data_IF_822715026474
#
_entry.id   IF_822715026474
#
_cell.length_a   1.000
_cell.length_b   1.000
_cell.length_c   1.000
_cell.angle_alpha   90.00
_cell.angle_beta   90.00
_cell.angle_gamma   90.00
#
_symmetry.space_group_name_H-M   'P 1'
#
loop_
_entity.id
_entity.type
_entity.pdbx_description
1 polymer ?
#
# COMPACT_ATOMS: atom_id res chain seq x y z
N UNK A 1 -72.00 -17.15 -34.85
CA UNK A 1 -70.95 -17.69 -34.95
C UNK A 1 -69.92 -17.39 -35.73
N UNK A 2 -69.92 -16.01 -35.90
CA UNK A 2 -68.71 -14.59 -36.16
C UNK A 2 -67.56 -14.31 -35.41
N UNK A 3 -68.61 -14.34 -34.12
CA UNK A 3 -67.55 -13.04 -32.71
C UNK A 3 -66.65 -14.68 -32.10
N UNK A 4 -67.06 -16.06 -32.23
CA UNK A 4 -66.21 -16.94 -31.53
C UNK A 4 -65.08 -16.87 -32.24
N UNK A 5 -64.86 -16.65 -33.94
CA UNK A 5 -63.75 -17.11 -35.32
C UNK A 5 -62.74 -16.24 -34.83
N UNK A 6 -63.36 -14.60 -34.50
CA UNK A 6 -62.11 -13.47 -34.66
C UNK A 6 -61.37 -13.37 -33.48
N UNK A 7 -62.31 -13.72 -32.14
CA UNK A 7 -61.34 -14.32 -30.49
C UNK A 7 -60.28 -15.21 -30.55
N UNK A 8 -61.11 -16.44 -31.64
CA UNK A 8 -59.42 -17.45 -31.57
C UNK A 8 -58.73 -16.78 -32.63
N UNK A 9 -58.86 -16.59 -33.45
CA UNK A 9 -57.95 -15.77 -34.57
C UNK A 9 -56.64 -14.43 -33.72
N UNK A 10 -57.42 -13.72 -33.06
CA UNK A 10 -56.60 -12.44 -32.23
C UNK A 10 -55.81 -13.48 -31.11
N UNK A 11 -56.76 -14.42 -30.48
CA UNK A 11 -55.60 -14.99 -29.35
C UNK A 11 -54.45 -15.94 -29.75
N UNK A 12 -54.34 -16.49 -30.74
CA UNK A 12 -53.97 -17.27 -31.79
C UNK A 12 -52.32 -16.17 -32.23
N UNK A 13 -53.12 -14.99 -32.83
CA UNK A 13 -52.05 -13.86 -33.01
C UNK A 13 -51.13 -13.00 -32.05
N UNK A 14 -51.56 -13.04 -30.72
CA UNK A 14 -51.21 -12.37 -29.28
C UNK A 14 -49.89 -13.65 -29.05
N UNK A 15 -50.71 -14.85 -29.08
CA UNK A 15 -49.50 -15.80 -27.93
C UNK A 15 -48.47 -15.72 -29.11
N UNK A 16 -48.08 -15.94 -30.40
CA UNK A 16 -47.30 -16.08 -31.46
C UNK A 16 -46.55 -14.66 -31.63
N UNK A 17 -47.10 -13.78 -31.39
CA UNK A 17 -46.37 -12.35 -31.03
C UNK A 17 -45.92 -12.81 -29.84
N UNK A 18 -46.12 -12.92 -28.96
CA UNK A 18 -45.56 -13.20 -27.46
C UNK A 18 -44.39 -14.34 -27.06
N UNK A 19 -44.49 -15.66 -28.17
CA UNK A 19 -43.38 -16.32 -28.39
C UNK A 19 -42.31 -15.76 -29.31
N UNK A 20 -42.64 -15.30 -29.91
CA UNK A 20 -41.88 -14.22 -30.68
C UNK A 20 -40.83 -13.55 -30.21
N UNK A 21 -41.37 -12.63 -29.34
CA UNK A 21 -40.94 -11.47 -28.37
C UNK A 21 -39.81 -12.37 -27.38
N UNK A 22 -39.97 -13.40 -26.71
CA UNK A 22 -39.51 -14.57 -25.95
C UNK A 22 -38.42 -14.53 -26.47
N UNK A 23 -38.13 -15.29 -27.66
CA UNK A 23 -37.57 -15.49 -28.79
C UNK A 23 -36.09 -14.55 -29.16
N UNK A 24 -36.41 -13.09 -28.97
CA UNK A 24 -36.17 -12.08 -29.48
C UNK A 24 -35.24 -11.63 -28.06
N UNK A 25 -35.89 -12.01 -26.49
CA UNK A 25 -35.21 -11.52 -25.41
C UNK A 25 -34.46 -12.58 -24.47
N UNK A 26 -34.00 -13.21 -25.30
CA UNK A 26 -32.98 -14.13 -25.02
C UNK A 26 -31.19 -13.11 -25.48
N UNK A 27 -30.72 -12.68 -24.20
CA UNK A 27 -29.37 -11.48 -24.83
C UNK A 27 -28.93 -12.66 -26.05
N UNK A 28 -28.43 -12.17 -26.91
CA UNK A 28 -27.46 -12.50 -27.82
C UNK A 28 -26.28 -12.74 -27.35
N UNK A 29 -25.53 -13.48 -26.30
CA UNK A 29 -24.61 -14.24 -26.04
C UNK A 29 -23.96 -14.69 -27.17
N UNK A 30 -24.28 -14.86 -28.56
CA UNK A 30 -24.00 -15.48 -29.55
C UNK A 30 -22.42 -15.30 -30.04
N UNK A 31 -21.61 -14.60 -29.70
CA UNK A 31 -20.48 -14.32 -29.65
C UNK A 31 -19.44 -14.58 -28.30
N UNK A 32 -19.98 -15.47 -27.47
CA UNK A 32 -19.00 -16.33 -26.71
C UNK A 32 -17.86 -17.11 -27.16
N UNK A 33 -16.33 -16.52 -26.56
CA UNK A 33 -15.35 -17.24 -27.10
C UNK A 33 -15.52 -18.52 -26.52
N UNK A 34 -15.32 -20.07 -27.33
CA UNK A 34 -15.17 -21.26 -26.99
C UNK A 34 -13.83 -21.69 -27.15
N UNK A 35 -12.96 -22.06 -26.72
CA UNK A 35 -11.67 -22.49 -26.26
C UNK A 35 -11.67 -23.65 -26.84
N UNK A 36 -10.96 -24.04 -27.66
CA UNK A 36 -10.53 -25.55 -28.68
C UNK A 36 -10.35 -26.20 -27.68
N UNK A 37 -9.38 -26.03 -26.97
CA UNK A 37 -8.41 -26.83 -25.93
C UNK A 37 -8.10 -25.78 -24.57
N UNK A 38 -8.04 -26.74 -23.54
CA UNK A 38 -7.38 -26.33 -22.09
C UNK A 38 -6.55 -25.27 -22.00
N UNK A 39 -5.76 -25.92 -22.54
CA UNK A 39 -4.23 -25.06 -23.15
C UNK A 39 -4.66 -23.69 -23.71
N UNK A 40 -4.82 -23.98 -24.35
CA UNK A 40 -5.71 -22.34 -25.21
C UNK A 40 -6.56 -21.33 -24.15
N UNK A 41 -6.72 -22.48 -23.47
CA UNK A 41 -8.34 -21.26 -22.53
C UNK A 41 -7.15 -20.94 -21.43
N UNK A 42 -5.95 -21.52 -20.41
CA UNK A 42 -5.02 -20.91 -19.94
C UNK A 42 -4.01 -20.11 -20.62
N UNK A 43 -3.82 -20.18 -21.76
CA UNK A 43 -2.46 -19.58 -22.20
C UNK A 43 -3.28 -18.40 -22.50
N UNK A 44 -4.38 -17.61 -22.69
CA UNK A 44 -4.96 -16.82 -23.29
C UNK A 44 -5.47 -15.60 -21.55
N UNK A 45 -5.73 -16.47 -20.76
CA UNK A 45 -5.65 -16.28 -19.01
C UNK A 45 -4.10 -15.88 -18.87
N UNK A 46 -2.82 -16.78 -19.22
CA UNK A 46 -1.65 -16.34 -18.90
C UNK A 46 -1.16 -14.82 -19.64
N UNK A 47 -1.63 -14.74 -20.65
CA UNK A 47 -1.41 -13.46 -20.99
C UNK A 47 -1.63 -12.40 -20.28
N UNK A 48 -2.96 -12.00 -19.79
CA UNK A 48 -3.36 -11.05 -19.02
C UNK A 48 -3.02 -11.11 -17.69
N UNK A 49 -2.19 -12.27 -17.42
CA UNK A 49 -1.81 -12.31 -15.88
C UNK A 49 -0.26 -11.64 -16.01
N UNK A 50 0.14 -11.91 -16.96
CA UNK A 50 1.83 -11.28 -16.99
C UNK A 50 1.79 -10.07 -17.42
N UNK A 51 1.06 -9.17 -18.46
CA UNK A 51 0.52 -7.92 -18.31
C UNK A 51 0.26 -6.77 -17.26
N UNK A 52 -0.71 -7.77 -16.50
CA UNK A 52 -0.82 -6.74 -15.28
C UNK A 52 0.18 -7.52 -14.45
N UNK A 53 1.33 -8.32 -14.35
CA UNK A 53 2.50 -8.61 -13.08
C UNK A 53 3.65 -7.37 -13.64
N UNK A 54 3.48 -6.94 -15.17
CA UNK A 54 4.70 -5.98 -15.78
C UNK A 54 3.89 -4.73 -15.35
N UNK A 55 2.82 -4.74 -15.73
CA UNK A 55 2.37 -3.29 -15.36
C UNK A 55 1.97 -3.11 -13.90
N UNK A 56 2.00 -3.78 -12.93
CA UNK A 56 2.50 -3.30 -11.21
C UNK A 56 3.75 -3.24 -10.96
N UNK A 57 4.30 -4.18 -12.16
CA UNK A 57 6.24 -3.62 -11.46
C UNK A 57 6.55 -2.47 -12.33
N UNK A 58 5.92 -2.26 -13.17
CA UNK A 58 6.41 -0.33 -13.77
C UNK A 58 5.82 0.49 -12.83
N UNK A 59 4.49 0.39 -12.28
CA UNK A 59 3.82 0.87 -11.19
C UNK A 59 4.91 0.85 -9.90
N UNK A 60 5.66 -0.33 -9.68
CA UNK A 60 6.10 0.11 -8.21
C UNK A 60 6.99 0.61 -8.48
N UNK A 61 7.82 0.40 -9.66
CA UNK A 61 9.36 1.07 -9.98
C UNK A 61 9.09 2.46 -10.09
N UNK A 62 7.98 2.95 -10.83
CA UNK A 62 7.53 4.43 -10.69
C UNK A 62 7.43 5.26 -9.23
N UNK A 63 6.57 4.23 -8.47
CA UNK A 63 6.47 4.74 -7.28
C UNK A 63 7.70 5.06 -6.45
N UNK A 64 8.48 3.82 -6.04
CA UNK A 64 10.13 4.52 -5.75
C UNK A 64 11.01 4.39 -6.39
N UNK A 65 10.46 5.17 -7.91
CA UNK A 65 11.88 6.09 -8.21
C UNK A 65 11.24 7.65 -8.34
N UNK A 66 10.13 7.80 -8.55
CA UNK A 66 9.58 9.15 -9.21
C UNK A 66 9.26 10.11 -7.36
N UNK A 67 9.76 11.25 -8.21
CA UNK A 67 9.96 12.47 -7.10
C UNK A 67 8.85 13.31 -7.64
N UNK A 68 8.21 12.63 -8.74
CA UNK A 68 7.13 13.33 -8.83
C UNK A 68 5.72 12.85 -9.58
N UNK A 69 4.61 13.52 -8.61
CA UNK A 69 3.27 12.35 -8.77
C UNK A 69 2.85 12.28 -9.64
N UNK A 70 3.25 13.04 -10.70
CA UNK A 70 2.39 13.26 -11.87
C UNK A 70 2.69 11.73 -12.82
N UNK A 71 4.25 11.45 -12.62
CA UNK A 71 4.75 9.85 -13.19
C UNK A 71 3.61 9.02 -13.20
N UNK A 72 3.56 8.45 -11.63
CA UNK A 72 2.77 7.87 -10.40
C UNK A 72 1.34 7.65 -10.78
N UNK A 73 0.85 8.73 -11.02
CA UNK A 73 -0.32 8.80 -10.78
C UNK A 73 -0.80 8.87 -12.70
N UNK A 74 -0.25 9.19 -14.00
CA UNK A 74 -0.27 8.44 -15.39
C UNK A 74 -0.05 6.89 -15.60
N UNK A 75 0.63 6.52 -14.93
CA UNK A 75 0.44 4.99 -14.89
C UNK A 75 -0.06 4.34 -13.87
N UNK A 76 -1.12 4.60 -12.74
CA UNK A 76 -2.16 3.91 -12.33
C UNK A 76 -3.44 4.29 -13.59
N UNK A 77 -3.25 5.40 -14.02
CA UNK A 77 -4.84 5.58 -14.63
C UNK A 77 -4.96 4.74 -16.05
N UNK A 78 -3.14 4.46 -16.31
CA UNK A 78 -3.49 3.61 -17.52
C UNK A 78 -3.45 1.72 -17.54
N UNK A 79 -3.25 1.58 -16.00
CA UNK A 79 -3.29 0.16 -15.60
C UNK A 79 -5.01 -0.29 -15.06
N UNK A 80 -5.28 1.20 -14.70
CA UNK A 80 -7.12 0.73 -14.45
C UNK A 80 -7.94 0.76 -15.47
N UNK A 81 -7.81 1.87 -16.55
CA UNK A 81 -8.39 1.49 -17.78
C UNK A 81 -8.64 0.34 -18.03
N UNK A 82 -7.03 -0.39 -18.60
CA UNK A 82 -6.80 -1.33 -19.41
C UNK A 82 -7.44 -2.68 -18.54
N UNK A 83 -7.42 -2.69 -17.00
CA UNK A 83 -8.16 -3.68 -16.54
C UNK A 83 -9.58 -3.61 -16.49
N UNK A 84 -9.86 -2.09 -16.65
CA UNK A 84 -11.09 -2.43 -16.81
C UNK A 84 -11.71 -2.96 -17.73
N UNK A 85 -11.35 -2.61 -18.57
CA UNK A 85 -11.64 -3.40 -20.12
C UNK A 85 -11.35 -4.94 -20.45
N UNK A 86 -10.61 -5.19 -19.81
CA UNK A 86 -9.82 -6.89 -19.50
C UNK A 86 -11.26 -7.61 -18.98
N UNK A 87 -11.59 -7.00 -17.44
CA UNK A 87 -13.03 -7.51 -16.78
C UNK A 87 -14.06 -7.55 -17.56
N UNK A 88 -14.58 -6.24 -18.46
CA UNK A 88 -15.84 -6.13 -18.84
C UNK A 88 -15.58 -7.11 -20.41
N UNK A 89 -14.35 -7.35 -20.84
CA UNK A 89 -14.41 -8.52 -22.30
C UNK A 89 -14.56 -9.98 -21.37
N UNK A 90 -13.64 -10.28 -20.27
CA UNK A 90 -14.16 -11.82 -19.58
C UNK A 90 -15.51 -11.97 -19.38
N UNK A 91 -16.31 -10.60 -18.78
CA UNK A 91 -17.24 -11.13 -18.28
C UNK A 91 -18.59 -11.12 -18.82
N UNK A 92 -18.37 -10.69 -20.40
CA UNK A 92 -19.39 -10.34 -21.22
C UNK A 92 -19.10 -11.40 -22.18
N UNK A 93 -17.49 -11.82 -22.55
CA UNK A 93 -17.71 -12.68 -23.81
C UNK A 93 -17.29 -14.33 -23.03
N UNK A 94 -16.88 -14.76 -21.84
CA UNK A 94 -16.02 -15.49 -21.44
C UNK A 94 -16.95 -16.39 -20.69
N UNK A 95 -17.18 -17.90 -21.19
CA UNK A 95 -18.13 -18.70 -20.41
C UNK A 95 -17.54 -20.00 -19.78
N UNK A 96 -16.18 -19.86 -19.40
CA UNK A 96 -15.63 -21.20 -19.05
C UNK A 96 -14.87 -22.10 -20.17
N UNK A 97 -13.69 -23.04 -19.75
CA UNK A 97 -13.47 -24.09 -20.23
C UNK A 97 -14.46 -25.67 -20.19
N UNK A 98 -15.48 -26.00 -20.80
CA UNK A 98 -16.04 -26.88 -20.77
C UNK A 98 -17.20 -26.79 -19.33
N UNK A 99 -17.67 -25.56 -19.48
CA UNK A 99 -18.69 -25.16 -18.58
C UNK A 99 -17.77 -24.64 -17.08
N UNK A 100 -16.38 -24.53 -16.97
CA UNK A 100 -15.66 -24.66 -16.09
C UNK A 100 -14.78 -23.13 -15.57
N UNK A 101 -15.77 -22.40 -14.89
CA UNK A 101 -15.73 -20.43 -14.60
C UNK A 101 -14.73 -20.55 -13.37
N UNK A 102 -13.89 -21.13 -13.04
CA UNK A 102 -12.92 -21.00 -11.85
C UNK A 102 -12.21 -20.22 -12.21
N UNK A 103 -10.86 -20.36 -13.18
CA UNK A 103 -10.11 -20.04 -13.86
C UNK A 103 -10.79 -18.43 -14.06
N UNK A 104 -11.58 -17.79 -15.08
CA UNK A 104 -12.20 -16.76 -15.29
C UNK A 104 -12.84 -16.03 -13.56
N UNK A 105 -13.23 -16.77 -13.13
CA UNK A 105 -13.83 -16.18 -11.58
C UNK A 105 -12.29 -15.31 -11.03
N UNK A 106 -11.79 -16.37 -11.05
CA UNK A 106 -10.44 -15.92 -10.19
C UNK A 106 -9.38 -14.83 -10.89
N UNK A 107 -9.37 -14.72 -12.43
CA UNK A 107 -8.95 -13.72 -12.80
C UNK A 107 -9.24 -12.34 -12.36
N UNK A 108 -11.22 -12.32 -12.62
CA UNK A 108 -11.80 -11.25 -12.30
C UNK A 108 -11.64 -10.75 -11.36
N UNK A 109 -11.54 -11.48 -10.20
CA UNK A 109 -11.59 -11.13 -8.14
C UNK A 109 -10.39 -10.76 -7.90
N UNK A 110 -9.01 -11.40 -8.71
CA UNK A 110 -7.57 -10.58 -8.81
C UNK A 110 -7.51 -9.19 -9.22
N UNK A 111 -7.68 -9.05 -10.58
CA UNK A 111 -8.28 -7.59 -11.13
C UNK A 111 -8.67 -6.75 -10.10
N UNK A 112 -10.14 -6.92 -9.86
CA UNK A 112 -10.71 -6.27 -9.15
C UNK A 112 -10.18 -5.75 -7.57
N UNK A 113 -9.07 -6.98 -7.14
CA UNK A 113 -8.25 -6.73 -6.17
C UNK A 113 -7.03 -5.84 -6.36
N UNK A 114 -6.58 -5.81 -7.34
CA UNK A 114 -5.47 -4.83 -8.06
C UNK A 114 -6.29 -3.57 -8.38
N UNK A 115 -7.32 -2.96 -9.01
CA UNK A 115 -7.90 -1.97 -9.31
C UNK A 115 -8.10 -1.24 -7.96
N UNK A 116 -8.92 -2.24 -7.07
CA UNK A 116 -9.08 -1.41 -5.34
C UNK A 116 -7.26 -1.22 -4.58
N UNK A 117 -6.49 -1.34 -4.95
CA UNK A 117 -5.39 -1.16 -4.32
C UNK A 117 -4.93 -0.38 -4.91
N UNK A 118 -4.60 -0.46 -6.46
CA UNK A 118 -4.17 1.23 -7.01
C UNK A 118 -5.05 2.56 -7.11
N UNK A 119 -6.25 2.32 -7.25
CA UNK A 119 -7.16 3.12 -6.63
C UNK A 119 -7.37 4.02 -5.18
N UNK A 120 -6.88 2.79 -4.62
CA UNK A 120 -7.00 3.53 -2.70
C UNK A 120 -5.70 3.90 -2.51
N UNK A 121 -4.87 3.81 -3.35
CA UNK A 121 -3.67 3.79 -3.27
C UNK A 121 -2.55 3.26 -2.07
N UNK A 122 -2.88 1.87 -1.88
CA UNK A 122 -2.64 0.95 -0.84
C UNK A 122 -1.18 1.00 -1.06
N UNK A 123 -0.42 0.59 -2.00
CA UNK A 123 0.82 0.69 -2.49
C UNK A 123 2.01 2.24 -1.96
N UNK A 124 1.04 3.35 -2.22
CA UNK A 124 1.38 4.58 -1.62
C UNK A 124 1.62 5.43 -0.06
N UNK A 125 2.75 4.96 0.22
CA UNK A 125 3.31 4.68 1.44
C UNK A 125 4.01 6.11 2.12
N UNK A 126 3.95 7.36 1.44
CA UNK A 126 4.83 8.60 1.72
C UNK A 126 4.18 9.84 2.31
N UNK A 127 2.25 9.79 2.66
CA UNK A 127 1.21 10.47 3.31
C UNK A 127 1.83 11.33 4.58
N UNK A 128 3.21 11.29 5.14
CA UNK A 128 3.81 11.43 6.23
C UNK A 128 2.69 12.96 7.00
N UNK A 129 2.90 13.44 6.44
CA UNK A 129 2.84 14.90 6.68
C UNK A 129 1.13 14.74 7.00
N UNK A 130 0.18 14.21 6.31
CA UNK A 130 -1.20 14.28 6.61
C UNK A 130 -1.21 13.37 8.16
N UNK A 131 -0.50 12.31 8.62
CA UNK A 131 -0.75 11.22 9.29
C UNK A 131 -0.22 11.86 10.61
N UNK A 132 0.77 13.15 10.48
CA UNK A 132 0.87 14.13 11.97
C UNK A 132 -0.67 14.84 12.52
N UNK A 133 -1.63 14.99 11.63
CA UNK A 133 -2.71 15.33 12.27
C UNK A 133 -3.54 14.87 13.34
N UNK A 134 -3.24 13.09 13.02
CA UNK A 134 -3.74 11.79 13.56
C UNK A 134 -3.63 12.33 15.31
N UNK A 135 -4.33 11.54 15.94
CA UNK A 135 -4.51 11.35 17.12
C UNK A 135 -3.72 9.63 17.50
N UNK A 136 -2.11 9.61 17.67
CA UNK A 136 -1.13 7.83 17.90
C UNK A 136 -2.44 6.95 17.71
N UNK A 137 -3.57 6.85 18.49
CA UNK A 137 -4.36 5.88 17.98
C UNK A 137 -4.86 5.58 17.26
N UNK A 138 -5.40 6.90 16.07
CA UNK A 138 -5.47 7.17 14.83
C UNK A 138 -4.42 6.42 13.76
N UNK A 139 -3.25 6.77 14.29
CA UNK A 139 -1.86 6.67 13.30
C UNK A 139 -1.93 4.93 13.78
N UNK A 140 -2.20 4.49 14.70
CA UNK A 140 -1.82 2.89 14.79
C UNK A 140 -2.90 1.97 13.87
N UNK A 141 -4.30 2.64 14.03
CA UNK A 141 -5.39 2.27 13.60
C UNK A 141 -5.11 2.27 11.55
N UNK A 142 -4.62 3.14 11.56
CA UNK A 142 -3.91 3.05 10.01
C UNK A 142 -2.90 2.24 9.56
N UNK A 143 -2.08 2.12 10.87
CA UNK A 143 -0.74 1.15 10.05
C UNK A 143 -1.66 -0.05 9.67
N UNK A 144 -2.40 -0.60 11.13
CA UNK A 144 -3.15 -1.72 10.79
C UNK A 144 -4.03 -1.88 9.44
N UNK A 145 -4.57 -1.25 9.50
CA UNK A 145 -5.45 -1.01 7.87
C UNK A 145 -4.29 -1.23 6.69
N UNK A 146 -3.43 -0.31 6.21
CA UNK A 146 -3.04 -0.17 5.22
C UNK A 146 -1.87 -1.77 5.13
N UNK A 147 -1.09 -2.42 6.22
CA UNK A 147 -0.53 -3.42 6.54
C UNK A 147 -1.64 -4.80 5.97
N UNK A 148 -2.99 -4.49 6.16
CA UNK A 148 -4.58 -5.62 6.09
C UNK A 148 -4.43 -5.48 4.78
N UNK A 149 -4.33 -4.14 4.22
CA UNK A 149 -5.14 -4.10 2.72
C UNK A 149 -4.01 -4.39 1.84
N UNK A 150 -2.42 -4.44 2.13
CA UNK A 150 -1.58 -5.11 1.10
C UNK A 150 -1.59 -6.88 1.48
N UNK A 151 -1.65 -6.93 2.76
CA UNK A 151 -1.76 -8.42 2.69
C UNK A 151 -2.75 -9.32 1.90
N UNK A 152 -4.09 -8.51 2.00
CA UNK A 152 -5.41 -9.17 1.49
C UNK A 152 -5.58 -9.18 -0.26
N UNK A 153 -4.79 -8.05 -0.54
CA UNK A 153 -4.36 -7.52 -2.03
C UNK A 153 -2.89 -8.94 -2.52
N UNK A 154 -2.34 -9.37 -1.70
CA UNK A 154 -1.46 -10.67 -1.80
C UNK A 154 -1.71 -11.75 -1.72
N UNK A 155 -3.20 -11.83 -0.85
CA UNK A 155 -3.77 -12.86 -0.53
C UNK A 155 -4.32 -13.84 -2.13
N UNK A 156 -4.93 -12.43 -2.70
CA UNK A 156 -5.90 -12.41 -4.03
C UNK A 156 -5.09 -13.27 -5.06
N UNK A 157 -3.80 -12.47 -5.11
CA UNK A 157 -2.50 -12.68 -6.31
C UNK A 157 -2.23 -14.21 -5.72
N UNK A 158 -1.92 -14.47 -4.96
CA UNK A 158 -1.29 -16.03 -4.08
C UNK A 158 -2.40 -17.01 -4.49
N UNK A 159 -3.76 -16.52 -4.30
CA UNK A 159 -5.08 -17.45 -4.37
C UNK A 159 -5.20 -18.04 -6.36
N UNK A 160 -4.96 -16.62 -6.85
CA UNK A 160 -5.09 -17.01 -8.44
C UNK A 160 -3.73 -17.91 -8.53
N UNK A 161 -3.22 -17.73 -8.18
CA UNK A 161 -1.77 -18.72 -8.66
C UNK A 161 -2.46 -20.26 -8.19
N UNK A 162 -2.80 -20.71 -7.04
CA UNK A 162 -3.29 -21.58 -6.72
C UNK A 162 -4.59 -22.08 -7.64
N UNK A 163 -5.12 -21.38 -8.40
CA UNK A 163 -6.57 -21.76 -8.58
C UNK A 163 -5.82 -22.45 -10.39
N UNK A 164 -4.85 -21.41 -10.57
CA UNK A 164 -3.93 -21.51 -12.10
C UNK A 164 -3.60 -23.30 -12.14
N UNK A 165 -3.17 -23.44 -10.75
CA UNK A 165 -2.46 -24.74 -10.55
C UNK A 165 -2.88 -26.19 -10.55
N UNK A 166 -4.29 -25.55 -9.90
CA UNK A 166 -5.44 -26.68 -9.78
C UNK A 166 -6.41 -26.77 -11.08
N UNK A 167 -6.35 -25.89 -12.16
CA UNK A 167 -6.91 -25.98 -13.24
C UNK A 167 -5.87 -27.03 -14.29
N UNK A 168 -4.70 -26.48 -13.84
CA UNK A 168 -3.26 -27.80 -14.83
C UNK A 168 -3.48 -28.71 -14.49
N UNK A 169 -3.70 -28.68 -13.27
CA UNK A 169 -3.74 -30.57 -12.41
C UNK A 169 -4.85 -31.01 -13.46
N UNK A 170 -6.39 -30.59 -13.02
CA UNK A 170 -7.50 -30.86 -13.86
C UNK A 170 -7.51 -31.22 -15.28
N UNK A 171 -6.98 -30.59 -15.83
CA UNK A 171 -7.09 -30.71 -17.41
C UNK A 171 -5.45 -31.22 -17.74
N UNK A 172 -4.24 -32.08 -16.93
CA UNK A 172 -3.46 -32.52 -17.27
C UNK A 172 -2.41 -31.36 -18.01
N UNK A 173 -2.34 -30.74 -17.51
CA UNK A 173 -1.15 -29.51 -18.31
C UNK A 173 -0.35 -28.94 -17.05
N UNK A 174 1.08 -29.16 -17.66
CA UNK A 174 2.19 -28.71 -16.58
C UNK A 174 2.63 -27.01 -17.13
N UNK A 175 1.62 -26.76 -15.85
CA UNK A 175 1.49 -25.22 -15.94
C UNK A 175 3.06 -24.77 -15.14
N UNK A 176 4.15 -23.89 -15.68
CA UNK A 176 4.87 -22.77 -15.46
C UNK A 176 4.99 -22.89 -13.89
N UNK A 177 5.47 -23.29 -12.78
CA UNK A 177 5.12 -22.80 -11.76
C UNK A 177 6.41 -21.85 -11.49
N UNK A 178 6.34 -20.33 -11.27
CA UNK A 178 7.07 -19.63 -10.99
C UNK A 178 7.37 -19.51 -9.16
N UNK A 179 8.09 -20.87 -8.96
CA UNK A 179 8.10 -20.86 -7.36
C UNK A 179 8.91 -19.82 -6.87
N UNK A 180 9.02 -18.97 -7.07
CA UNK A 180 9.88 -17.43 -6.80
C UNK A 180 9.20 -16.82 -5.75
N UNK A 181 9.77 -16.43 -4.81
CA UNK A 181 9.29 -15.21 -3.78
C UNK A 181 9.39 -14.11 -4.39
N UNK A 182 7.53 -13.52 -4.22
CA UNK A 182 6.94 -12.70 -5.17
C UNK A 182 7.71 -11.20 -4.51
N UNK A 183 8.49 -10.18 -5.49
CA UNK A 183 9.56 -9.38 -5.36
C UNK A 183 8.59 -8.47 -4.69
N UNK A 184 8.08 -8.10 -5.37
CA UNK A 184 6.80 -6.80 -5.01
C UNK A 184 5.67 -7.38 -3.72
N UNK A 185 5.80 -8.23 -2.98
CA UNK A 185 5.21 -8.91 -1.51
C UNK A 185 5.88 -8.27 -0.62
N UNK A 186 7.32 -9.09 -1.05
CA UNK A 186 8.27 -8.23 -0.08
C UNK A 186 8.72 -6.84 -0.03
N UNK A 187 8.86 -6.21 -1.58
CA UNK A 187 8.83 -4.76 -1.35
C UNK A 187 8.10 -4.24 -0.37
N UNK A 188 6.67 -4.43 -1.04
CA UNK A 188 5.61 -4.11 -0.19
C UNK A 188 5.54 -4.05 1.38
N UNK A 189 5.66 -5.18 2.19
CA UNK A 189 6.47 -5.79 3.32
C UNK A 189 7.02 -5.10 3.81
N UNK A 190 8.47 -4.81 3.37
CA UNK A 190 9.61 -3.43 3.72
C UNK A 190 9.24 -2.72 3.73
N UNK A 191 8.12 -2.14 2.91
CA UNK A 191 8.17 -0.65 3.06
C UNK A 191 7.09 -0.49 4.08
N UNK A 192 5.75 -1.41 4.11
CA UNK A 192 4.98 -0.75 5.51
C UNK A 192 5.69 -0.94 6.79
N UNK A 193 6.84 -1.55 6.64
CA UNK A 193 7.62 -1.64 8.31
C UNK A 193 8.29 -0.29 7.97
N UNK A 194 8.72 0.45 7.13
CA UNK A 194 9.94 1.61 7.04
C UNK A 194 9.06 2.71 7.26
N UNK A 195 7.66 2.89 6.93
CA UNK A 195 6.83 3.61 6.75
C UNK A 195 5.98 3.69 8.09
N UNK A 196 5.63 2.56 9.11
CA UNK A 196 5.20 2.76 10.42
C UNK A 196 6.71 3.73 11.22
N UNK A 197 7.37 3.27 11.05
CA UNK A 197 8.48 4.03 11.88
C UNK A 197 8.94 5.63 11.36
N UNK A 198 8.79 6.01 9.97
CA UNK A 198 8.92 7.22 9.53
C UNK A 198 7.75 8.07 9.95
N UNK A 199 6.23 7.47 10.15
CA UNK A 199 5.48 8.24 10.69
C UNK A 199 5.46 8.62 12.13
N UNK A 200 6.12 7.75 12.73
CA UNK A 200 6.03 7.89 14.33
C UNK A 200 7.02 9.04 14.34
N UNK A 201 7.87 8.99 13.58
CA UNK A 201 9.42 10.04 13.86
C UNK A 201 9.11 11.43 13.62
N UNK A 202 8.38 11.26 12.35
CA UNK A 202 7.30 12.75 12.14
C UNK A 202 6.44 13.38 12.55
N UNK A 203 5.76 12.54 13.65
CA UNK A 203 5.00 13.07 14.82
C UNK A 203 5.59 13.12 15.87
N UNK A 204 6.92 12.89 16.36
CA UNK A 204 7.82 12.72 17.40
C UNK A 204 7.93 14.64 17.04
N UNK A 205 8.77 14.87 16.21
CA UNK A 205 9.10 16.10 15.65
C UNK A 205 7.94 17.52 15.51
N UNK A 206 6.87 16.64 14.91
CA UNK A 206 5.42 17.81 15.62
C UNK A 206 4.92 18.39 17.11
N UNK A 207 5.23 17.08 17.80
CA UNK A 207 4.83 17.28 19.56
C UNK A 207 6.01 18.19 19.89
N UNK A 208 7.38 17.83 19.87
CA UNK A 208 8.46 18.50 20.45
C UNK A 208 8.53 20.39 19.97
N UNK A 209 7.31 20.77 18.35
CA UNK A 209 7.25 22.23 18.08
C UNK A 209 6.08 22.68 19.13
N UNK A 210 5.10 21.77 19.42
CA UNK A 210 4.09 21.95 20.00
C UNK A 210 4.24 22.16 21.37
N UNK A 211 5.39 21.40 22.10
CA UNK A 211 5.73 21.79 23.10
C UNK A 211 4.79 20.84 23.84
N UNK A 212 4.66 19.37 23.27
CA UNK A 212 2.88 18.73 23.96
C UNK A 212 4.15 17.59 24.85
N UNK A 213 4.65 17.72 25.73
CA UNK A 213 5.26 16.71 26.58
C UNK A 213 4.39 15.28 26.75
N UNK A 214 2.87 15.66 27.26
CA UNK A 214 2.57 14.13 27.09
C UNK A 214 2.26 13.01 25.81
N UNK A 215 1.91 13.94 24.81
CA UNK A 215 2.23 13.07 23.36
C UNK A 215 3.52 13.13 23.27
N UNK A 216 4.19 13.65 23.32
CA UNK A 216 6.24 13.11 23.15
C UNK A 216 6.27 11.75 23.65
N UNK A 217 6.38 11.91 25.37
CA UNK A 217 6.37 10.68 25.74
C UNK A 217 5.73 9.50 25.46
N UNK A 218 4.08 9.40 24.95
CA UNK A 218 3.17 8.46 24.34
C UNK A 218 3.88 8.15 23.35
N UNK A 219 4.51 9.16 22.08
CA UNK A 219 4.92 8.45 21.09
C UNK A 219 6.23 7.83 20.90
N UNK A 220 6.72 8.43 22.18
CA UNK A 220 8.22 7.77 22.30
C UNK A 220 8.19 6.31 22.63
N UNK A 221 7.00 5.50 23.39
CA UNK A 221 6.51 4.71 23.96
C UNK A 221 6.05 3.70 22.75
N UNK A 222 5.50 4.52 22.03
CA UNK A 222 5.22 3.55 20.98
C UNK A 222 5.91 3.61 19.54
N UNK A 223 7.19 4.28 19.70
CA UNK A 223 8.43 3.73 18.87
C UNK A 223 9.23 2.68 19.42
N UNK A 224 9.09 2.90 20.74
CA UNK A 224 9.77 1.62 21.54
C UNK A 224 9.17 -0.06 21.42
N UNK A 225 7.66 0.61 21.28
CA UNK A 225 7.44 -0.86 21.25
C UNK A 225 7.03 -1.74 19.59
N UNK A 226 6.61 -0.72 18.82
CA UNK A 226 7.19 -1.27 17.64
C UNK A 226 8.36 -1.52 16.85
N UNK A 227 9.97 -0.71 17.48
CA UNK A 227 10.45 -1.48 17.21
C UNK A 227 11.21 -2.98 16.95
N UNK A 228 11.29 -3.41 18.05
CA UNK A 228 11.35 -4.80 18.26
C UNK A 228 9.99 -5.47 17.05
N UNK A 229 8.81 -5.37 16.95
CA UNK A 229 7.91 -5.62 15.65
C UNK A 229 8.49 -5.60 14.41
N UNK A 230 8.98 -3.99 14.30
CA UNK A 230 9.76 -3.78 12.94
C UNK A 230 11.03 -4.98 12.49
N UNK A 231 11.86 -4.89 13.52
CA UNK A 231 13.10 -5.97 13.78
C UNK A 231 12.61 -7.10 13.34
N UNK A 232 12.14 -7.96 13.86
CA UNK A 232 11.18 -9.23 13.91
C UNK A 232 10.88 -9.50 12.47
N UNK A 233 10.09 -8.50 11.97
CA UNK A 233 9.67 -9.04 11.28
C UNK A 233 10.45 -8.86 9.40
N UNK A 234 11.49 -8.24 9.43
CA UNK A 234 12.31 -7.81 8.78
C UNK A 234 12.89 -8.20 9.03
N UNK A 235 13.35 -9.40 9.93
CA UNK A 235 14.25 -11.09 9.79
C UNK A 235 13.71 -12.05 9.41
N UNK A 236 11.94 -11.98 9.59
CA UNK A 236 11.40 -12.86 8.88
C UNK A 236 11.37 -12.78 7.31
N UNK A 237 11.20 -11.64 6.70
CA UNK A 237 11.56 -11.33 5.52
C UNK A 237 12.78 -11.74 4.78
N UNK A 238 13.88 -12.20 5.40
CA UNK A 238 15.16 -12.05 4.88
C UNK A 238 15.21 -13.30 4.23
N UNK A 239 14.46 -14.67 4.73
CA UNK A 239 15.09 -15.97 4.33
C UNK A 239 13.89 -15.97 2.64
N UNK A 240 13.43 -14.90 2.15
CA UNK A 240 12.77 -14.76 0.71
C UNK A 240 13.79 -14.59 -0.11
N UNK A 241 14.74 -13.46 -0.17
CA UNK A 241 15.80 -13.57 -1.08
C UNK A 241 16.94 -13.46 -0.64
N UNK A 242 17.87 -13.40 -1.02
CA UNK A 242 19.70 -13.90 -1.08
C UNK A 242 19.90 -12.29 -0.94
N UNK A 243 19.17 -11.25 -1.47
CA UNK A 243 19.94 -9.84 -1.40
C UNK A 243 19.14 -9.41 -0.40
N UNK A 244 19.77 -8.65 0.77
CA UNK A 244 19.29 -8.35 2.07
C UNK A 244 19.62 -7.08 2.27
N UNK A 245 19.93 -6.69 1.22
CA UNK A 245 20.35 -5.25 1.25
C UNK A 245 18.94 -4.09 1.80
N UNK A 246 17.55 -4.26 1.44
CA UNK A 246 16.23 -3.62 2.10
C UNK A 246 16.39 -4.08 3.68
N UNK A 247 16.30 -5.43 3.98
CA UNK A 247 16.31 -5.49 4.86
C UNK A 247 17.55 -4.93 6.15
N UNK A 248 19.19 -4.66 5.53
CA UNK A 248 19.65 -4.33 6.26
C UNK A 248 19.81 -2.74 6.52
N UNK A 249 19.00 -1.74 5.38
CA UNK A 249 18.91 -0.89 5.47
C UNK A 249 17.56 -0.53 6.51
N UNK A 250 16.20 -1.34 6.55
CA UNK A 250 15.30 -0.98 7.32
C UNK A 250 15.47 -1.33 9.21
N UNK A 251 16.71 -2.46 8.91
CA UNK A 251 17.26 -2.60 10.68
C UNK A 251 18.24 -1.29 10.95
N UNK A 252 19.00 -0.60 9.91
CA UNK A 252 20.25 0.51 9.68
C UNK A 252 19.11 1.71 10.52
N UNK A 253 17.73 1.76 9.96
CA UNK A 253 17.03 2.74 9.90
C UNK A 253 16.37 3.01 11.10
N UNK A 254 15.86 2.18 11.73
CA UNK A 254 15.42 1.40 12.78
C UNK A 254 16.24 1.75 13.55
N UNK A 255 17.13 1.51 13.89
CA UNK A 255 18.19 1.92 14.78
C UNK A 255 18.39 2.92 15.17
N UNK A 256 18.80 3.59 14.10
CA UNK A 256 19.40 4.71 14.08
C UNK A 256 17.96 6.11 14.69
N UNK A 257 16.90 6.20 14.28
CA UNK A 257 15.64 6.62 15.10
C UNK A 257 15.63 6.56 16.68
N UNK A 258 15.43 4.80 17.13
CA UNK A 258 16.00 4.61 18.35
C UNK A 258 16.76 5.53 19.20
N UNK A 259 18.09 5.06 18.69
CA UNK A 259 19.04 5.52 19.32
C UNK A 259 19.77 7.23 18.99
N UNK A 260 19.01 7.84 18.52
CA UNK A 260 18.21 9.18 18.38
C UNK A 260 17.58 9.68 19.54
N UNK A 261 16.49 8.77 19.25
CA UNK A 261 15.67 9.17 20.67
C UNK A 261 16.01 9.38 21.50
N UNK A 262 16.51 8.17 22.11
CA UNK A 262 17.09 8.25 23.45
C UNK A 262 18.42 9.23 23.88
N UNK A 263 19.12 9.80 22.68
CA UNK A 263 20.03 10.71 22.78
C UNK A 263 19.43 12.43 23.05
N UNK A 264 18.37 12.50 22.36
CA UNK A 264 17.49 14.08 22.48
C UNK A 264 16.42 13.81 23.82
N UNK A 265 16.16 12.77 24.07
CA UNK A 265 14.73 12.88 24.92
C UNK A 265 15.26 13.66 26.41
N UNK A 266 16.28 13.60 27.18
CA UNK A 266 16.89 14.67 28.28
C UNK A 266 16.65 16.17 27.45
N UNK A 267 17.39 16.64 26.86
CA UNK A 267 17.04 17.71 25.86
C UNK A 267 15.83 18.11 25.39
N UNK A 268 14.91 17.24 25.14
CA UNK A 268 13.49 17.84 25.00
C UNK A 268 12.51 18.22 26.06
N UNK A 269 12.56 17.34 27.21
CA UNK A 269 12.20 17.32 28.55
C UNK A 269 13.01 18.82 28.89
N UNK A 270 13.86 18.87 29.30
CA UNK A 270 14.69 20.51 29.78
C UNK A 270 13.56 21.13 29.11
N UNK A 271 13.82 21.39 27.54
CA UNK A 271 13.30 22.38 26.81
C UNK A 271 11.41 22.52 27.06
N UNK A 272 10.82 21.56 27.55
CA UNK A 272 9.63 21.50 27.86
C UNK A 272 9.50 22.58 29.16
N UNK A 273 10.28 21.90 30.22
CA UNK A 273 9.85 22.25 31.50
C UNK A 273 10.36 23.83 31.62
N UNK A 274 11.58 24.05 30.99
CA UNK A 274 11.51 25.66 30.96
C UNK A 274 10.52 26.32 29.88
N UNK A 275 10.47 25.78 29.29
CA UNK A 275 9.11 26.60 28.14
C UNK A 275 8.04 26.78 29.02
N UNK A 276 7.54 25.72 30.22
CA UNK A 276 6.90 25.79 31.43
C UNK A 276 7.16 27.07 32.78
N UNK A 277 8.16 27.02 32.60
CA UNK A 277 8.56 27.89 33.65
C UNK A 277 8.78 29.29 33.15
N UNK A 278 8.70 29.60 32.12
CA UNK A 278 8.88 31.03 31.10
C UNK A 278 7.13 31.29 31.30
N UNK A 279 6.30 30.38 30.94
CA UNK A 279 5.02 30.69 30.81
C UNK A 279 3.94 30.91 32.52
N UNK A 280 4.95 30.25 33.27
CA UNK A 280 4.29 30.70 34.95
C UNK A 280 4.92 31.91 35.11
N UNK A 281 6.01 32.74 34.85
CA UNK A 281 6.23 33.56 35.17
C UNK A 281 6.00 34.68 33.90
N UNK A 282 5.43 34.73 33.08
CA UNK A 282 4.42 35.32 32.54
C UNK A 282 3.27 36.00 32.91
N UNK A 283 2.83 34.81 33.30
CA UNK A 283 1.39 34.79 34.09
C UNK A 283 1.37 35.77 35.05
N UNK A 284 2.50 35.56 36.12
CA UNK A 284 3.00 35.68 37.50
C UNK A 284 3.07 37.48 37.44
N UNK A 285 3.86 37.92 35.79
CA UNK A 285 4.14 39.12 35.77
C UNK A 285 3.03 40.02 35.40
N UNK A 286 2.14 39.67 34.78
CA UNK A 286 0.67 40.72 34.78
C UNK A 286 0.14 40.57 35.73
N UNK A 287 -0.10 39.91 36.86
CA UNK A 287 -1.25 40.21 38.00
C UNK A 287 -0.11 40.82 38.94
N UNK A 288 1.07 41.70 38.97
CA UNK A 288 1.89 42.37 39.71
C UNK A 288 2.43 43.22 39.21
N UNK A 289 2.15 44.23 39.91
CA UNK A 289 3.06 45.45 39.20
C UNK A 289 4.99 45.47 39.77
N UNK A 290 4.98 45.33 37.95
CA UNK A 290 6.29 44.93 37.46
C UNK A 290 7.36 45.51 38.73
N UNK A 291 8.09 45.05 39.46
CA UNK A 291 9.15 45.58 40.54
C UNK A 291 10.67 45.01 39.74
N UNK A 292 12.02 45.54 39.66
CA UNK A 292 12.65 45.78 39.56
C UNK A 292 13.81 44.09 39.58
N UNK A 293 12.98 43.06 40.36
CA UNK A 293 13.46 42.41 40.94
C UNK A 293 12.38 40.80 39.88
N UNK A 294 11.28 41.20 39.27
CA UNK A 294 10.36 40.40 39.10
C UNK A 294 10.67 40.30 37.86
N UNK A 295 11.35 41.78 36.77
CA UNK A 295 12.58 41.68 35.92
C UNK A 295 13.46 41.05 35.57
N UNK A 296 14.32 40.69 36.32
CA UNK A 296 15.31 40.27 36.60
C UNK A 296 15.20 38.77 36.35
N UNK A 297 14.48 38.31 37.15
CA UNK A 297 14.29 36.97 37.69
C UNK A 297 13.50 35.95 36.24
N UNK A 298 12.80 37.06 35.57
CA UNK A 298 12.10 36.95 34.29
C UNK A 298 13.28 36.56 33.00
N UNK A 299 14.34 37.77 33.18
CA UNK A 299 15.21 37.93 31.87
C UNK A 299 16.00 36.37 32.68
N UNK A 300 16.12 36.07 33.58
CA UNK A 300 17.27 34.65 33.94
C UNK A 300 16.78 33.35 33.66
N UNK A 301 15.16 33.28 33.84
CA UNK A 301 14.42 32.18 33.24
C UNK A 301 14.88 31.87 31.43
N UNK A 302 14.25 33.10 30.95
CA UNK A 302 14.82 33.69 29.38
C UNK A 302 15.62 33.16 28.68
N UNK A 303 17.17 33.85 29.26
CA UNK A 303 18.17 33.29 29.24
C UNK A 303 18.44 31.90 29.32
N UNK A 304 18.14 31.26 30.19
CA UNK A 304 18.30 29.71 30.01
C UNK A 304 17.41 28.69 29.55
N UNK A 305 16.22 29.50 29.06
CA UNK A 305 15.23 28.81 28.07
C UNK A 305 15.90 29.00 26.49
N UNK A 306 16.53 30.06 26.14
CA UNK A 306 16.63 30.38 25.11
C UNK A 306 18.39 29.13 24.81
N UNK A 307 18.93 29.27 25.49
CA UNK A 307 20.31 28.56 25.73
C UNK A 307 20.00 26.95 25.76
N UNK A 308 18.95 26.11 26.04
CA UNK A 308 18.34 24.76 25.92
C UNK A 308 17.95 24.52 24.81
N UNK A 309 16.92 25.75 24.54
CA UNK A 309 16.00 25.72 23.32
C UNK A 309 17.43 25.93 21.82
N UNK A 310 18.51 26.52 21.76
CA UNK A 310 19.25 26.99 20.71
C UNK A 310 20.28 25.28 21.09
N UNK A 311 20.38 24.40 21.86
CA UNK A 311 21.25 23.43 22.01
C UNK A 311 20.48 21.92 21.51
N UNK A 312 19.10 22.32 21.95
CA UNK A 312 17.77 21.23 20.91
C UNK A 312 17.60 21.31 19.80
N UNK A 313 17.55 22.51 19.56
CA UNK A 313 17.51 22.91 17.66
C UNK A 313 19.11 22.59 17.05
N UNK A 314 20.61 22.69 17.79
CA UNK A 314 21.66 22.37 17.19
C UNK A 314 21.07 20.61 16.78
N UNK A 315 20.93 19.89 17.66
CA UNK A 315 21.25 18.60 18.00
C UNK A 315 19.93 17.69 16.96
N UNK A 316 18.85 18.65 16.87
CA UNK A 316 17.59 18.34 16.16
C UNK A 316 18.29 18.28 14.62
N UNK A 317 18.65 19.68 14.31
CA UNK A 317 18.99 19.71 12.72
C UNK A 317 20.32 18.53 12.48
N UNK A 318 21.20 18.36 13.08
CA UNK A 318 22.38 17.44 12.77
C UNK A 318 21.45 15.76 12.33
N UNK A 319 20.67 15.90 13.91
CA UNK A 319 19.71 14.60 13.53
C UNK A 319 18.92 13.94 12.13
N UNK A 320 17.88 15.33 11.83
CA UNK A 320 17.30 15.32 10.79
C UNK A 320 18.17 15.56 9.31
N UNK A 321 19.55 16.16 9.12
CA UNK A 321 20.58 15.77 8.14
C UNK A 321 20.76 14.21 8.12
N UNK A 322 21.10 14.04 9.41
CA UNK A 322 21.87 12.17 9.28
C UNK A 322 20.70 11.21 8.67
N UNK A 323 18.93 11.42 9.71
CA UNK A 323 17.74 10.97 8.88
C UNK A 323 17.94 10.82 7.27
N UNK A 324 17.54 12.10 6.92
CA UNK A 324 17.68 12.73 5.39
C UNK A 324 18.35 11.48 4.88
N UNK A 325 19.95 11.43 5.05
CA UNK A 325 20.55 10.29 4.38
C UNK A 325 20.25 9.10 4.26
N UNK A 326 19.31 8.80 5.29
CA UNK A 326 19.27 7.10 5.85
C UNK A 326 17.88 7.10 5.03
N UNK A 327 17.36 7.57 5.03
CA UNK A 327 15.38 7.88 4.19
C UNK A 327 15.89 7.86 2.45
N UNK A 328 16.98 8.61 2.29
CA UNK A 328 17.38 8.70 0.23
C UNK A 328 18.03 7.32 0.10
N UNK A 329 18.68 6.88 1.07
CA UNK A 329 19.76 5.63 0.99
C UNK A 329 18.44 4.73 1.20
N UNK A 330 17.61 4.59 1.67
CA UNK A 330 16.82 3.51 1.96
C UNK A 330 15.61 3.69 0.12
N UNK A 331 15.43 4.67 -0.05
CA UNK A 331 15.21 4.73 -1.80
C UNK A 331 15.36 4.16 -2.59
N UNK A 332 17.14 4.43 -2.32
CA UNK A 332 17.99 4.41 -3.27
C UNK A 332 18.06 2.73 -3.58
N UNK A 333 18.27 1.94 -2.45
CA UNK A 333 18.52 0.71 -2.21
C UNK A 333 17.28 -0.08 -2.20
N UNK A 334 16.23 0.43 -2.07
CA UNK A 334 14.68 -0.24 -2.89
C UNK A 334 14.67 -0.40 -4.18
N UNK A 335 14.63 0.98 -4.52
CA UNK A 335 14.73 1.17 -6.60
C UNK A 335 16.17 0.09 -6.98
N UNK A 336 17.19 0.31 -6.32
CA UNK A 336 17.59 -1.30 -7.27
C UNK A 336 18.16 -2.51 -6.51
N UNK A 337 17.16 -2.86 -5.77
CA UNK A 337 17.01 -4.49 -5.09
C UNK A 337 15.65 -4.53 -6.07
N UNK A 338 14.77 -3.80 -6.52
CA UNK A 338 13.90 -4.37 -7.37
C UNK A 338 14.31 -4.70 -8.84
N UNK A 339 15.03 -3.64 -9.30
CA UNK A 339 16.15 -3.61 -10.60
C UNK A 339 16.56 -4.94 -10.57
N UNK A 340 17.32 -4.88 -9.43
CA UNK A 340 18.34 -6.41 -9.60
C UNK A 340 17.35 -8.01 -8.95
N UNK A 341 16.45 -7.82 -8.61
CA UNK A 341 15.65 -8.99 -7.93
C UNK A 341 14.23 -9.60 -9.03
N UNK A 342 13.70 -8.13 -9.76
CA UNK A 342 12.69 -8.53 -11.00
C UNK A 342 13.44 -9.38 -12.05
N UNK A 343 12.79 -10.41 -12.35
CA UNK A 343 12.46 -11.47 -12.72
C UNK A 343 11.57 -11.03 -14.11
N UNK A 344 11.70 -10.76 -14.96
CA UNK A 344 10.88 -10.44 -16.83
C UNK A 344 10.58 -11.86 -16.78
N UNK A 345 9.45 -12.43 -16.75
CA UNK A 345 8.64 -13.70 -17.66
C UNK A 345 8.68 -12.89 -19.13
N UNK A 346 9.18 -13.65 -19.95
CA UNK A 346 8.80 -13.40 -21.43
C UNK A 346 7.41 -13.73 -21.73
N UNK A 347 6.79 -12.28 -22.32
CA UNK A 347 5.38 -12.54 -22.79
C UNK A 347 4.84 -13.57 -23.91
N UNK A 348 5.88 -13.62 -24.72
CA UNK A 348 6.07 -14.80 -25.76
C UNK A 348 6.40 -16.24 -25.05
N UNK A 349 6.86 -16.73 -23.99
CA UNK A 349 6.71 -17.68 -23.23
C UNK A 349 5.50 -18.41 -23.17
N UNK A 350 5.68 -19.78 -23.71
CA UNK A 350 4.76 -21.13 -23.16
C UNK A 350 4.23 -21.12 -21.96
N UNK A 351 2.76 -20.98 -21.59
CA UNK A 351 2.77 -20.99 -20.23
C UNK A 351 2.46 -22.27 -19.38
N UNK A 352 2.18 -23.29 -20.61
CA UNK A 352 2.44 -24.70 -20.83
C UNK A 352 3.51 -25.55 -21.26
N UNK A 353 4.07 -26.56 -20.53
CA UNK A 353 5.14 -26.83 -21.13
C UNK A 353 4.86 -27.75 -22.11
N UNK A 354 5.37 -27.82 -23.47
CA UNK A 354 5.22 -29.11 -24.31
C UNK A 354 5.46 -30.11 -23.43
N UNK A 355 5.16 -31.33 -23.21
CA UNK A 355 5.28 -32.85 -23.38
C UNK A 355 6.85 -33.27 -24.16
#
# INVERSE_FOLDING_TARGET
MKNVSDNIFKIKKTILFSLLLLGFLTPSRINSQEYRSAKAYIEDFGKNDMYLKKAIMDYSITIVESFLDTRSEVTAKRIVEKLKIINSNIDHHDRGFKGNTVLRDGLLRMNEKTLQAIENKTMVLDDYDSQNELSLKGIIANFNQRESSIMQYFEEINRFERIKKEFGVQYDLTIKNYDENNVFEYCAKQNILFYKMNVLDHKLIHLIINKDKQGFLECLQAIENLKPHVLSKTAELKKDFSDESINDANIEYVNFLSDQNEKIMSYVLDYFEQYKLVQKIKARSKEIQESNKTIAEYNKVVKLFNYKKNILLMLLEENQKNKKKLYNKWYTTNAKFLRNNIVFEDIHEKFVKDK
#
